data_IF_738841215956
#
_entry.id   IF_738841215956
#
_cell.length_a   1.000
_cell.length_b   1.000
_cell.length_c   1.000
_cell.angle_alpha   90.00
_cell.angle_beta   90.00
_cell.angle_gamma   90.00
#
_symmetry.space_group_name_H-M   'P 1'
#
loop_
_entity.id
_entity.type
_entity.pdbx_description
1 polymer ?
#
# COMPACT_ATOMS: atom_id res chain seq x y z
N UNK A 1 -0.24 9.96 4.57
CA UNK A 1 -0.99 10.80 3.46
C UNK A 1 -0.55 12.19 3.44
N UNK A 2 0.02 12.99 2.56
CA UNK A 2 0.57 13.80 2.43
C UNK A 2 0.12 14.84 1.88
N UNK A 3 -0.71 14.69 1.49
CA UNK A 3 -1.68 15.98 0.87
C UNK A 3 -2.66 16.45 2.40
N UNK A 4 -2.97 17.24 3.06
CA UNK A 4 -3.88 17.81 3.87
C UNK A 4 -5.24 17.81 3.31
N UNK A 5 -6.37 17.20 4.07
CA UNK A 5 -7.77 17.24 4.07
C UNK A 5 -7.84 18.95 3.49
N UNK A 6 -7.48 19.97 3.78
CA UNK A 6 -8.01 21.45 3.72
C UNK A 6 -6.36 21.89 3.56
N UNK A 7 -6.06 22.00 2.34
CA UNK A 7 -4.98 23.06 1.91
C UNK A 7 -5.01 24.44 1.99
N UNK A 8 -4.15 25.48 2.62
CA UNK A 8 -3.86 26.89 2.47
C UNK A 8 -3.87 27.32 1.47
N UNK A 9 -2.22 26.51 0.59
CA UNK A 9 -2.11 26.89 -0.35
C UNK A 9 -2.70 26.64 -1.78
N UNK A 10 -2.66 27.74 -2.76
CA UNK A 10 -3.82 27.61 -3.95
C UNK A 10 -3.03 26.42 -4.51
N UNK A 11 -1.65 25.92 -4.93
CA UNK A 11 -1.12 24.77 -4.97
C UNK A 11 -1.86 23.64 -4.88
N UNK A 12 -1.85 23.33 -3.33
CA UNK A 12 -1.87 22.29 -2.94
C UNK A 12 -3.67 21.87 -2.94
N UNK A 13 -4.84 23.21 -3.01
CA UNK A 13 -5.65 22.86 -3.36
C UNK A 13 -6.34 22.70 -4.18
N UNK A 14 -5.86 22.90 -5.84
CA UNK A 14 -5.94 22.20 -7.38
C UNK A 14 -4.94 20.87 -6.98
N UNK A 15 -4.24 20.73 -6.00
CA UNK A 15 -3.59 18.99 -6.90
C UNK A 15 -4.59 18.16 -5.72
N UNK A 16 -5.20 18.80 -4.31
CA UNK A 16 -6.21 18.07 -4.24
C UNK A 16 -7.42 17.85 -5.12
N UNK A 17 -7.69 18.96 -5.82
CA UNK A 17 -8.80 18.51 -6.65
C UNK A 17 -8.13 17.79 -7.96
N UNK A 18 -7.28 17.50 -7.99
CA UNK A 18 -6.63 16.61 -9.36
C UNK A 18 -6.89 14.85 -8.38
N UNK A 19 -6.23 14.91 -6.81
CA UNK A 19 -6.44 13.87 -6.44
C UNK A 19 -7.95 13.67 -6.47
N UNK A 20 -9.08 14.14 -6.22
CA UNK A 20 -10.39 13.95 -5.93
C UNK A 20 -11.24 13.54 -7.03
N UNK A 21 -10.72 14.11 -8.72
CA UNK A 21 -11.35 13.70 -9.82
C UNK A 21 -10.85 12.13 -10.30
N UNK A 22 -9.44 11.37 -9.60
CA UNK A 22 -9.25 10.06 -9.87
C UNK A 22 -10.51 9.31 -9.87
N UNK A 23 -11.18 9.55 -8.81
CA UNK A 23 -12.61 8.59 -8.50
C UNK A 23 -13.44 8.93 -9.41
N UNK A 24 -13.26 9.82 -10.76
CA UNK A 24 -14.59 9.88 -11.49
C UNK A 24 -14.00 9.97 -12.74
N UNK A 25 -12.91 9.66 -13.23
CA UNK A 25 -12.23 8.82 -14.47
C UNK A 25 -12.69 7.57 -14.52
N UNK A 26 -13.18 7.34 -15.61
CA UNK A 26 -14.10 6.13 -16.54
C UNK A 26 -14.15 6.07 -17.87
N UNK A 27 -13.32 6.84 -18.25
CA UNK A 27 -13.15 6.41 -20.18
C UNK A 27 -11.56 6.98 -20.20
N UNK A 28 -10.88 6.56 -21.25
CA UNK A 28 -9.16 6.85 -21.85
C UNK A 28 -9.14 8.21 -21.73
N UNK A 29 -10.57 9.12 -22.83
CA UNK A 29 -10.06 10.25 -22.72
C UNK A 29 -10.53 11.44 -21.63
N UNK A 30 -10.53 10.92 -20.50
CA UNK A 30 -11.05 11.43 -19.36
C UNK A 30 -9.79 11.20 -18.59
N UNK A 31 -8.88 9.93 -18.70
CA UNK A 31 -7.60 9.46 -18.60
C UNK A 31 -6.68 10.88 -18.56
N UNK A 32 -6.46 10.91 -19.84
CA UNK A 32 -6.08 11.97 -20.96
C UNK A 32 -5.77 13.27 -20.64
N UNK A 33 -7.47 13.78 -20.20
CA UNK A 33 -7.48 15.24 -19.77
C UNK A 33 -7.07 15.15 -18.72
N UNK A 34 -7.43 14.04 -17.54
CA UNK A 34 -6.37 14.40 -16.16
C UNK A 34 -4.68 14.34 -16.48
N UNK A 35 -4.29 13.63 -16.98
CA UNK A 35 -3.05 13.83 -17.21
C UNK A 35 -2.54 14.96 -17.63
N UNK A 36 -3.19 15.29 -18.48
CA UNK A 36 -3.11 17.06 -19.04
C UNK A 36 -3.26 18.03 -18.37
N UNK A 37 -4.15 17.71 -17.47
CA UNK A 37 -4.28 18.68 -16.09
C UNK A 37 -3.07 18.39 -15.06
N UNK A 38 -2.81 17.47 -15.08
CA UNK A 38 -1.90 17.42 -13.62
C UNK A 38 -0.52 18.14 -14.46
N UNK A 39 -0.32 17.59 -15.90
CA UNK A 39 1.02 18.30 -16.85
C UNK A 39 0.81 20.23 -16.49
N UNK A 40 -0.56 20.80 -16.51
CA UNK A 40 -0.44 21.94 -16.87
C UNK A 40 -0.01 22.60 -15.20
N UNK A 41 -0.76 21.84 -14.03
CA UNK A 41 -0.54 21.92 -12.60
C UNK A 41 0.75 21.86 -12.34
N UNK A 42 1.97 21.25 -12.39
CA UNK A 42 3.05 21.22 -12.56
C UNK A 42 4.30 21.77 -13.22
N UNK A 43 3.65 22.66 -14.82
CA UNK A 43 4.17 23.47 -15.08
C UNK A 43 4.10 24.76 -14.46
N UNK A 44 2.52 25.31 -13.82
CA UNK A 44 2.17 26.22 -12.87
C UNK A 44 2.85 26.60 -11.91
N UNK A 45 3.32 25.42 -11.35
CA UNK A 45 3.47 25.10 -9.69
C UNK A 45 4.77 24.53 -9.93
N UNK A 46 5.98 24.48 -10.66
CA UNK A 46 7.45 24.05 -10.48
C UNK A 46 8.39 24.75 -9.71
N UNK A 47 8.23 26.02 -10.00
CA UNK A 47 9.17 27.10 -9.20
C UNK A 47 8.74 26.97 -7.58
N UNK A 48 7.62 26.88 -7.22
CA UNK A 48 7.45 26.52 -5.80
C UNK A 48 7.56 25.06 -5.41
N UNK A 49 6.92 24.16 -5.97
CA UNK A 49 7.55 22.63 -5.24
C UNK A 49 8.83 22.67 -5.23
N UNK A 50 9.80 23.08 -6.24
CA UNK A 50 11.42 23.51 -6.36
C UNK A 50 12.30 24.38 -5.42
N UNK A 51 11.06 25.16 -4.40
CA UNK A 51 11.71 26.12 -3.29
C UNK A 51 12.51 25.09 -2.45
N UNK A 52 13.52 25.48 -2.12
CA UNK A 52 14.15 25.26 -0.67
C UNK A 52 14.43 25.79 0.49
N UNK A 53 14.34 25.35 1.71
CA UNK A 53 14.61 26.25 2.57
C UNK A 53 15.84 25.58 2.99
N UNK A 54 17.17 26.97 3.22
CA UNK A 54 18.48 26.45 3.76
C UNK A 54 18.41 26.03 5.37
N UNK A 55 19.16 25.03 6.05
CA UNK A 55 19.32 25.10 6.94
C UNK A 55 19.58 26.25 7.95
N UNK A 56 20.94 27.24 7.41
CA UNK A 56 21.45 28.46 8.16
C UNK A 56 19.87 29.59 8.15
N UNK A 57 18.91 29.43 7.36
CA UNK A 57 18.02 30.07 7.28
C UNK A 57 16.28 29.86 8.39
N UNK A 58 16.67 28.82 8.92
CA UNK A 58 15.44 27.75 9.78
C UNK A 58 16.47 26.82 10.81
N UNK A 59 17.65 27.74 11.78
CA UNK A 59 18.62 26.60 12.34
C UNK A 59 17.62 25.95 13.41
N UNK A 60 16.19 26.43 13.46
CA UNK A 60 15.29 26.08 15.06
C UNK A 60 14.49 24.27 14.45
N UNK A 61 14.85 24.69 13.12
CA UNK A 61 14.02 23.36 12.83
C UNK A 61 14.72 21.92 13.02
N UNK A 62 14.43 20.80 13.40
CA UNK A 62 14.59 19.24 13.55
C UNK A 62 15.36 19.11 12.11
N UNK A 63 15.39 19.24 11.20
CA UNK A 63 16.23 18.84 9.81
C UNK A 63 17.41 19.31 10.00
N UNK A 64 17.91 20.76 10.86
CA UNK A 64 18.39 21.96 10.23
C UNK A 64 19.91 20.74 10.94
N UNK A 65 20.24 20.27 12.04
CA UNK A 65 21.05 19.58 12.56
C UNK A 65 21.22 18.18 11.85
N UNK A 66 21.18 17.67 10.49
CA UNK A 66 21.28 16.36 10.09
C UNK A 66 21.46 17.01 8.40
N UNK A 67 20.88 18.00 7.86
CA UNK A 67 20.61 18.62 6.32
C UNK A 67 20.65 19.66 6.33
N UNK A 68 21.76 20.47 5.37
CA UNK A 68 22.13 21.46 4.42
C UNK A 68 21.05 22.43 4.16
N UNK A 69 20.02 21.52 3.99
CA UNK A 69 18.80 21.71 3.27
C UNK A 69 17.92 21.18 2.67
N UNK A 70 16.58 21.40 2.92
CA UNK A 70 15.52 20.51 2.65
C UNK A 70 14.53 21.39 1.40
N UNK A 71 13.24 20.90 0.88
CA UNK A 71 12.16 21.43 0.37
C UNK A 71 11.38 22.15 0.71
N UNK A 72 11.06 23.47 0.62
CA UNK A 72 10.27 23.85 1.59
C UNK A 72 8.80 23.36 1.77
N UNK A 73 8.39 23.08 0.55
CA UNK A 73 6.91 22.22 -0.07
C UNK A 73 6.94 21.07 0.00
N UNK A 74 8.06 20.30 0.73
CA UNK A 74 8.01 18.71 0.39
C UNK A 74 6.74 17.77 0.54
N UNK A 75 5.77 17.90 1.42
CA UNK A 75 4.62 16.87 1.05
C UNK A 75 4.24 17.06 0.17
N UNK A 76 3.99 18.37 -0.61
CA UNK A 76 2.66 18.85 -2.06
C UNK A 76 4.02 18.08 -2.93
N UNK A 77 5.24 18.34 -3.25
CA UNK A 77 5.97 17.70 -3.93
C UNK A 77 5.83 16.27 -4.04
N UNK A 78 5.93 15.68 -2.46
CA UNK A 78 5.85 14.12 -2.50
C UNK A 78 4.43 13.67 -3.19
N UNK A 79 3.68 14.55 -3.00
CA UNK A 79 2.28 14.11 -3.24
C UNK A 79 2.31 14.13 -4.87
N UNK A 80 2.56 15.38 -5.49
CA UNK A 80 2.40 15.47 -6.93
C UNK A 80 3.71 13.79 -7.97
N UNK A 81 4.62 13.98 -7.14
CA UNK A 81 5.78 12.46 -8.05
C UNK A 81 4.90 11.67 -7.56
N UNK A 82 4.25 11.41 -6.25
CA UNK A 82 3.33 10.07 -6.07
C UNK A 82 2.76 9.84 -7.42
N UNK A 83 1.66 10.88 -7.91
CA UNK A 83 0.77 11.59 -8.64
C UNK A 83 1.48 11.18 -10.38
N UNK A 84 2.49 11.14 -10.65
CA UNK A 84 3.34 11.45 -11.50
C UNK A 84 3.80 10.23 -12.16
N UNK A 85 4.64 9.52 -10.87
CA UNK A 85 5.27 8.16 -11.04
C UNK A 85 3.97 7.19 -11.23
N UNK A 86 2.63 7.03 -10.88
CA UNK A 86 2.11 6.35 -11.22
C UNK A 86 1.04 6.34 -12.26
N UNK A 87 1.00 7.56 -12.95
CA UNK A 87 0.10 8.48 -14.03
C UNK A 87 1.43 7.11 -15.11
N UNK A 88 2.70 7.79 -15.09
CA UNK A 88 3.69 7.25 -16.01
C UNK A 88 3.96 5.81 -16.15
N UNK A 89 3.60 5.09 -15.05
CA UNK A 89 3.70 3.50 -15.03
C UNK A 89 2.25 3.57 -15.24
N UNK A 90 1.67 3.63 -15.97
CA UNK A 90 0.29 3.25 -16.18
C UNK A 90 -0.96 2.74 -15.54
N UNK A 91 -0.02 3.06 -13.33
CA UNK A 91 -1.30 2.25 -13.04
C UNK A 91 -2.52 2.89 -12.14
N UNK A 92 -2.33 4.31 -12.57
CA UNK A 92 -3.71 5.19 -12.34
C UNK A 92 -5.03 4.67 -12.68
N UNK A 93 -4.86 3.92 -14.25
CA UNK A 93 -5.90 3.91 -14.78
C UNK A 93 -5.54 2.81 -15.60
N UNK A 94 -5.34 1.49 -15.23
CA UNK A 94 -4.78 0.41 -15.78
C UNK A 94 -6.20 -0.46 -15.82
N UNK A 95 -7.08 0.29 -15.46
CA UNK A 95 -8.89 -0.64 -15.49
C UNK A 95 -9.25 -0.06 -16.87
N UNK A 96 -8.82 0.76 -17.40
CA UNK A 96 -8.97 1.22 -18.75
C UNK A 96 -7.97 0.55 -20.11
N UNK A 97 -6.94 -0.15 -19.55
CA UNK A 97 -6.11 -0.86 -20.52
C UNK A 97 -6.60 -1.83 -21.11
N UNK A 98 -6.75 -1.65 -22.63
CA UNK A 98 -6.91 -2.77 -23.62
C UNK A 98 -6.50 -4.33 -23.17
N UNK A 99 -5.38 -4.19 -23.03
CA UNK A 99 -4.68 -5.41 -22.65
C UNK A 99 -5.13 -6.25 -21.62
N UNK A 100 -5.62 -5.71 -20.36
CA UNK A 100 -5.33 -5.71 -19.29
C UNK A 100 -7.05 -6.26 -19.17
N UNK A 101 -8.16 -5.16 -20.06
CA UNK A 101 -9.12 -5.94 -19.83
C UNK A 101 -9.92 -6.84 -20.66
N UNK A 102 -8.94 -7.50 -21.79
CA UNK A 102 -9.36 -8.33 -22.39
C UNK A 102 -9.75 -9.69 -22.05
N UNK A 103 -8.88 -10.03 -20.69
CA UNK A 103 -9.96 -11.03 -20.03
C UNK A 103 -11.19 -10.92 -19.47
N UNK A 104 -11.85 -9.75 -19.38
CA UNK A 104 -12.84 -9.72 -18.72
C UNK A 104 -12.94 -7.67 -18.07
N UNK A 105 -13.84 -7.32 -17.00
CA UNK A 105 -13.93 -5.76 -16.89
C UNK A 105 -13.02 -5.71 -15.83
N UNK A 106 -12.22 -5.11 -15.45
CA UNK A 106 -10.97 -4.50 -13.70
C UNK A 106 -11.75 -3.84 -13.31
N UNK A 107 -11.55 -4.01 -12.54
CA UNK A 107 -12.64 -3.16 -11.27
C UNK A 107 -11.66 -1.58 -10.83
N UNK A 108 -12.20 -0.66 -10.82
CA UNK A 108 -11.58 0.74 -10.50
C UNK A 108 -10.93 0.93 -9.41
N UNK A 109 -11.42 0.05 -8.32
CA UNK A 109 -11.27 -0.01 -6.79
C UNK A 109 -10.89 -1.43 -6.58
N UNK A 110 -10.39 -1.70 -5.62
CA UNK A 110 -9.63 -2.44 -5.03
C UNK A 110 -10.41 -2.59 -3.72
N UNK A 111 -12.26 -2.30 -3.69
CA UNK A 111 -12.92 -2.75 -2.48
C UNK A 111 -13.63 -3.94 -2.78
N UNK A 112 -13.54 -4.51 -3.80
CA UNK A 112 -13.57 -5.66 -3.94
C UNK A 112 -12.16 -6.99 -3.27
N UNK A 113 -11.23 -6.67 -3.35
CA UNK A 113 -10.27 -7.40 -2.91
C UNK A 113 -9.70 -7.02 -1.14
N UNK A 114 -10.64 -6.22 -0.86
CA UNK A 114 -10.15 -5.55 0.34
C UNK A 114 -11.46 -5.46 1.77
N UNK A 115 -12.65 -5.65 0.76
CA UNK A 115 -14.13 -5.85 1.46
C UNK A 115 -14.37 -7.48 1.14
N UNK A 116 -13.98 -8.31 0.04
CA UNK A 116 -14.26 -9.71 -0.50
C UNK A 116 -12.77 -10.17 -0.12
N UNK A 117 -11.61 -10.58 -0.87
CA UNK A 117 -10.81 -11.64 -0.66
C UNK A 117 -9.68 -11.45 0.84
N UNK A 118 -9.71 -9.86 0.95
CA UNK A 118 -8.37 -10.41 2.11
C UNK A 118 -9.21 -10.24 3.07
N UNK A 119 -10.54 -10.00 3.48
CA UNK A 119 -10.96 -10.21 5.40
C UNK A 119 -10.87 -11.40 5.90
N UNK A 120 -11.04 -12.63 5.31
CA UNK A 120 -10.77 -13.97 5.39
C UNK A 120 -9.60 -14.62 5.28
N UNK A 121 -9.00 -14.13 4.72
CA UNK A 121 -7.84 -14.44 4.47
C UNK A 121 -6.49 -13.28 5.66
N UNK A 122 -6.77 -12.71 5.56
CA UNK A 122 -6.13 -11.41 7.28
C UNK A 122 -7.08 -12.39 8.54
N UNK A 123 -8.46 -12.58 8.44
CA UNK A 123 -8.94 -13.35 9.89
C UNK A 123 -8.09 -14.70 10.12
N UNK A 124 -8.15 -15.23 8.91
CA UNK A 124 -7.20 -16.80 8.93
C UNK A 124 -6.07 -16.74 10.04
N UNK A 125 -4.95 -15.72 9.45
CA UNK A 125 -3.89 -15.32 9.75
C UNK A 125 -3.73 -14.77 10.97
N UNK A 126 -5.21 -13.73 11.82
CA UNK A 126 -4.80 -13.33 13.17
C UNK A 126 -5.45 -14.45 13.60
N UNK A 127 -6.87 -15.22 13.46
CA UNK A 127 -6.70 -16.68 14.52
C UNK A 127 -5.67 -17.51 14.77
N UNK A 128 -5.25 -17.46 13.45
CA UNK A 128 -3.96 -18.59 13.53
C UNK A 128 -2.30 -18.46 13.75
N UNK A 129 -1.89 -17.29 14.89
CA UNK A 129 -0.69 -16.65 14.52
C UNK A 129 0.36 -17.14 14.95
N UNK A 130 0.14 -18.49 15.32
CA UNK A 130 1.77 -19.41 15.67
C UNK A 130 1.90 -20.24 14.39
N UNK A 131 1.22 -20.21 13.77
CA UNK A 131 1.60 -20.82 12.15
C UNK A 131 2.83 -20.53 11.83
N UNK A 132 3.68 -21.53 11.12
CA UNK A 132 4.65 -21.10 10.10
C UNK A 132 4.57 -20.55 8.82
N UNK A 133 4.89 -20.13 8.24
CA UNK A 133 5.16 -19.03 7.51
C UNK A 133 4.87 -20.17 6.23
N UNK A 134 5.08 -21.17 6.17
CA UNK A 134 5.28 -22.32 4.92
C UNK A 134 3.51 -22.65 4.70
N UNK A 135 2.65 -22.85 6.51
CA UNK A 135 1.34 -23.40 6.57
C UNK A 135 0.52 -21.81 6.46
N UNK A 136 1.06 -20.38 6.94
CA UNK A 136 0.42 -19.05 6.42
C UNK A 136 0.01 -18.96 5.31
N UNK A 137 1.38 -19.66 4.11
CA UNK A 137 0.92 -19.70 2.67
C UNK A 137 -0.12 -20.02 2.23
N UNK A 138 -0.01 -21.65 2.47
CA UNK A 138 -0.75 -22.18 2.42
C UNK A 138 -2.43 -21.82 2.82
N UNK A 139 -2.60 -21.26 3.71
CA UNK A 139 -3.87 -20.93 4.29
C UNK A 139 -4.35 -19.66 3.37
N UNK A 140 -3.32 -19.31 2.38
CA UNK A 140 -3.49 -17.93 1.83
C UNK A 140 -3.99 -18.55 0.72
N UNK A 141 -3.34 -19.40 0.07
CA UNK A 141 -3.27 -20.31 -1.29
C UNK A 141 -4.90 -21.16 -1.07
N UNK A 142 -5.36 -21.31 0.29
CA UNK A 142 -6.75 -22.58 0.41
C UNK A 142 -7.62 -21.36 0.19
N UNK A 143 -7.81 -19.75 0.62
CA UNK A 143 -8.78 -19.02 0.70
C UNK A 143 -8.75 -18.38 -1.02
N UNK A 144 -7.38 -18.27 -1.52
CA UNK A 144 -7.96 -17.93 -2.94
C UNK A 144 -8.02 -19.13 -4.02
N UNK A 145 -7.96 -20.59 -3.63
CA UNK A 145 -8.55 -21.49 -4.16
C UNK A 145 -9.84 -21.75 -4.48
N UNK A 146 -10.57 -21.43 -2.70
CA UNK A 146 -11.31 -21.34 -2.76
C UNK A 146 -12.64 -20.48 -3.28
N UNK A 147 -12.09 -19.92 -4.26
CA UNK A 147 -12.69 -18.33 -4.91
C UNK A 147 -12.82 -18.57 -6.16
N UNK A 148 -12.16 -19.51 -6.84
CA UNK A 148 -12.10 -19.99 -8.30
C UNK A 148 -13.62 -20.05 -8.72
N UNK A 149 -13.53 -20.43 -10.48
CA UNK A 149 -15.08 -20.86 -10.49
C UNK A 149 -15.58 -21.52 -10.20
N UNK A 150 -14.89 -23.15 -10.11
CA UNK A 150 -14.59 -23.88 -9.78
C UNK A 150 -13.87 -25.12 -9.47
N UNK A 151 -13.88 -24.74 -7.67
CA UNK A 151 -12.46 -25.72 -6.72
C UNK A 151 -12.99 -26.91 -6.23
N UNK A 152 -12.24 -27.94 -6.41
CA UNK A 152 -12.59 -28.74 -6.10
C UNK A 152 -11.47 -29.51 -5.05
N UNK A 153 -11.39 -29.53 -3.95
CA UNK A 153 -10.94 -29.34 -2.82
C UNK A 153 -10.45 -31.05 -2.68
N UNK A 154 -11.58 -31.85 -2.85
CA UNK A 154 -11.57 -33.46 -3.27
C UNK A 154 -10.32 -34.00 -3.60
N UNK A 155 -9.72 -33.26 -5.02
CA UNK A 155 -9.00 -33.35 -5.84
C UNK A 155 -7.87 -32.94 -5.64
N UNK A 156 -7.44 -32.26 -4.67
CA UNK A 156 -5.74 -32.19 -3.80
C UNK A 156 -5.96 -33.53 -2.62
N UNK A 157 -7.13 -34.29 -2.37
CA UNK A 157 -6.37 -35.39 -1.70
C UNK A 157 -6.21 -36.63 -2.28
N UNK A 158 -5.01 -36.75 -2.14
CA UNK A 158 -4.66 -38.28 -2.53
C UNK A 158 -4.22 -39.44 -1.77
N UNK A 159 -4.43 -40.74 -2.73
CA UNK A 159 -4.45 -41.73 -1.75
C UNK A 159 -3.43 -42.34 -0.34
N UNK A 160 -2.22 -41.54 -0.98
CA UNK A 160 -1.09 -41.09 0.28
C UNK A 160 -1.51 -40.49 1.13
N UNK A 161 -2.52 -39.50 1.21
CA UNK A 161 -3.00 -38.62 2.66
C UNK A 161 -3.99 -39.25 3.81
N UNK A 162 -4.58 -40.63 2.92
CA UNK A 162 -5.17 -41.05 3.65
C UNK A 162 -4.42 -41.98 4.74
N UNK A 163 -3.38 -42.39 4.70
CA UNK A 163 -2.20 -42.50 5.59
C UNK A 163 -1.15 -41.95 6.16
N UNK A 164 -1.59 -41.05 6.79
CA UNK A 164 -0.44 -40.28 7.01
C UNK A 164 0.54 -40.71 8.09
N UNK A 165 1.80 -40.13 6.96
CA UNK A 165 3.15 -40.66 7.68
C UNK A 165 3.38 -39.96 8.87
N UNK A 166 3.97 -40.49 10.12
CA UNK A 166 4.22 -39.80 11.15
C UNK A 166 4.76 -38.41 11.32
N UNK A 167 4.68 -36.98 11.27
CA UNK A 167 5.06 -35.67 11.65
C UNK A 167 6.56 -36.29 12.19
N UNK A 168 7.86 -35.80 11.42
CA UNK A 168 9.43 -35.46 12.26
C UNK A 168 9.49 -34.86 13.16
N UNK A 169 9.55 -35.42 14.74
CA UNK A 169 9.69 -34.73 16.05
C UNK A 169 10.76 -33.01 15.56
N UNK A 170 9.61 -32.16 15.44
CA UNK A 170 10.55 -30.64 15.85
C UNK A 170 11.36 -30.81 16.33
N UNK A 171 12.58 -30.58 16.08
CA UNK A 171 13.77 -30.23 17.08
C UNK A 171 14.01 -29.28 17.46
N UNK A 172 13.72 -28.85 18.42
CA UNK A 172 13.65 -27.53 18.84
C UNK A 172 15.16 -26.74 18.50
N UNK A 173 15.06 -25.97 17.97
CA UNK A 173 15.55 -25.47 17.04
C UNK A 173 16.26 -24.37 18.27
N UNK A 174 17.59 -24.11 18.52
CA UNK A 174 18.41 -23.51 18.98
C UNK A 174 18.70 -22.43 19.01
N UNK A 175 18.16 -20.92 19.24
CA UNK A 175 18.03 -19.60 18.89
C UNK A 175 19.79 -19.59 18.04
N UNK A 176 19.88 -19.26 16.65
CA UNK A 176 20.98 -18.46 15.91
C UNK A 176 21.11 -17.53 15.92
N UNK A 177 21.94 -16.24 16.13
CA UNK A 177 21.78 -14.85 16.34
C UNK A 177 22.53 -14.69 14.77
N UNK A 178 21.76 -14.85 13.74
CA UNK A 178 22.42 -14.43 12.88
C UNK A 178 20.76 -13.75 12.14
N UNK A 179 21.63 -11.97 11.35
CA UNK A 179 20.52 -11.41 11.08
C UNK A 179 19.66 -12.09 9.74
N UNK A 180 18.02 -12.51 9.66
CA UNK A 180 18.05 -12.63 8.86
C UNK A 180 17.61 -11.48 7.46
N UNK A 181 18.10 -11.98 6.54
CA UNK A 181 18.01 -11.13 4.83
C UNK A 181 16.43 -10.47 4.58
N UNK A 182 15.20 -10.72 5.16
CA UNK A 182 13.81 -10.41 4.98
C UNK A 182 13.58 -10.35 6.20
N UNK A 183 12.50 -8.94 6.17
CA UNK A 183 11.49 -8.08 7.37
C UNK A 183 10.87 -9.25 7.84
N UNK A 184 11.41 -9.65 9.17
CA UNK A 184 10.31 -11.18 10.02
C UNK A 184 9.60 -10.08 10.88
N UNK A 185 8.45 -10.56 10.47
CA UNK A 185 7.17 -9.99 11.01
C UNK A 185 6.39 -8.82 10.44
N UNK A 186 4.94 -8.80 10.27
CA UNK A 186 4.34 -7.70 10.14
C UNK A 186 4.45 -7.05 11.67
N UNK A 187 4.89 -6.24 11.39
CA UNK A 187 5.31 -4.87 12.54
C UNK A 187 3.57 -4.30 13.11
N UNK A 188 2.94 -5.03 13.95
CA UNK A 188 1.65 -4.90 14.43
C UNK A 188 1.41 -3.47 14.91
N UNK A 189 2.58 -2.66 15.28
CA UNK A 189 2.42 -1.00 15.35
C UNK A 189 1.94 -0.65 14.17
N UNK A 190 1.86 -1.00 13.34
CA UNK A 190 1.51 -0.46 11.83
C UNK A 190 -0.03 0.02 11.83
N UNK A 191 -0.44 -1.29 12.23
CA UNK A 191 -2.32 -1.61 12.45
C UNK A 191 -3.12 -0.33 13.39
N UNK A 192 -2.24 -0.06 14.77
CA UNK A 192 -2.70 1.00 15.14
C UNK A 192 -2.13 2.27 15.54
N UNK A 193 -3.00 3.38 15.78
CA UNK A 193 -2.43 4.73 16.43
C UNK A 193 -2.39 4.40 17.71
N UNK A 194 -1.74 5.20 18.01
CA UNK A 194 -1.23 5.10 20.25
C UNK A 194 -2.15 5.41 20.38
N UNK A 195 -3.27 5.20 21.45
CA UNK A 195 -3.86 5.95 22.21
C UNK A 195 -3.38 5.67 23.18
N UNK A 196 -2.63 7.47 23.87
CA UNK A 196 -2.03 6.95 25.64
C UNK A 196 -3.31 7.48 26.42
N UNK A 197 -3.19 5.93 27.34
CA UNK A 197 -4.28 6.33 28.20
C UNK A 197 -3.60 7.01 29.36
N UNK A 198 -4.24 8.40 30.04
CA UNK A 198 -3.85 8.64 30.99
C UNK A 198 -3.60 8.07 32.28
N UNK A 199 -2.82 7.63 32.82
CA UNK A 199 -2.00 7.34 34.12
C UNK A 199 -2.42 8.43 35.06
N UNK A 200 -2.88 8.42 36.04
CA UNK A 200 -2.52 9.41 37.12
C UNK A 200 -3.49 8.66 38.33
N UNK A 201 -3.12 7.73 38.91
CA UNK A 201 -3.31 7.47 40.52
C UNK A 201 -2.09 7.21 40.86
N UNK A 202 -1.80 8.47 41.76
CA UNK A 202 -1.48 8.71 42.92
C UNK A 202 -0.98 10.07 43.68
#
# INVERSE_FOLDING_TARGET
TDLTLKPRLQAGKELKRLSDQLTRVHTIEEAVRWGEALNAWHERWETLIDERTMAKDDPANPKAGHQSWWWTHQELRRCYRRLEHLFQDRQLFAFLEPELTAGGPVERTTNRLEGGVNPPIKRTLLQHHGLPESHMRRACEWHCYMKTDNPDPASLIRDEHHQPQPAPKRETRQEQDEPEHYGTAINWNEFHTPVRYPNTTL
#
